data_IF_637239148725
#
_entry.id   IF_637239148725
#
_cell.length_a   1.000
_cell.length_b   1.000
_cell.length_c   1.000
_cell.angle_alpha   90.00
_cell.angle_beta   90.00
_cell.angle_gamma   90.00
#
_symmetry.space_group_name_H-M   'P 1'
#
loop_
_entity.id
_entity.type
_entity.pdbx_description
1 polymer ?
#
# COMPACT_ATOMS: atom_id res chain seq x y z
N UNK A 1 -15.69 17.50 14.52
CA UNK A 1 -16.07 17.31 13.48
C UNK A 1 -15.97 15.89 12.70
N UNK A 2 -17.34 15.37 12.86
CA UNK A 2 -17.39 13.84 12.71
C UNK A 2 -17.14 13.69 11.23
N UNK A 3 -16.32 13.06 10.39
CA UNK A 3 -16.24 12.96 9.16
C UNK A 3 -17.42 11.66 8.73
N UNK A 4 -18.24 12.00 7.96
CA UNK A 4 -19.40 10.66 7.68
C UNK A 4 -18.53 10.12 6.58
N UNK A 5 -18.31 8.74 6.95
CA UNK A 5 -17.69 7.76 5.89
C UNK A 5 -18.89 7.93 4.61
N UNK A 6 -18.40 8.57 3.94
CA UNK A 6 -19.19 8.78 2.01
C UNK A 6 -19.04 7.08 1.61
N UNK A 7 -19.94 6.76 1.03
CA UNK A 7 -20.25 5.23 -0.01
C UNK A 7 -19.23 5.54 -0.68
N UNK A 8 -19.20 6.62 -1.83
CA UNK A 8 -17.76 6.88 -2.38
C UNK A 8 -16.24 6.23 -2.03
N UNK A 9 -16.46 6.64 -0.49
CA UNK A 9 -15.00 6.43 0.09
C UNK A 9 -14.97 4.54 -0.22
N UNK A 10 -16.01 4.06 0.63
CA UNK A 10 -16.17 2.16 0.66
C UNK A 10 -16.25 1.77 -0.26
N UNK A 11 -16.49 2.10 -1.39
CA UNK A 11 -16.47 2.07 -2.87
C UNK A 11 -14.83 1.90 -3.35
N UNK A 12 -14.77 3.03 -3.51
CA UNK A 12 -13.07 3.23 -3.53
C UNK A 12 -12.08 2.23 -3.05
N UNK A 13 -12.20 2.37 -1.78
CA UNK A 13 -11.55 1.17 -0.59
C UNK A 13 -11.50 -0.30 -1.24
N UNK A 14 -12.80 -0.15 -1.48
CA UNK A 14 -12.64 -2.25 -2.06
C UNK A 14 -12.38 -2.25 -3.47
N UNK A 15 -12.67 -1.30 -4.82
CA UNK A 15 -11.93 -1.18 -5.53
C UNK A 15 -10.21 -1.51 -5.79
N UNK A 16 -9.88 -0.06 -4.70
CA UNK A 16 -8.22 -0.37 -4.51
C UNK A 16 -7.51 -1.89 -4.19
N UNK A 17 -8.37 -2.51 -3.30
CA UNK A 17 -8.17 -3.79 -2.52
C UNK A 17 -8.30 -4.65 -3.35
N UNK A 18 -9.26 -4.83 -4.74
CA UNK A 18 -9.42 -5.94 -5.97
C UNK A 18 -8.10 -5.60 -6.51
N UNK A 19 -7.68 -4.43 -6.68
CA UNK A 19 -6.67 -3.89 -7.71
C UNK A 19 -5.53 -4.70 -6.79
N UNK A 20 -5.16 -4.49 -6.08
CA UNK A 20 -3.59 -4.88 -4.67
C UNK A 20 -3.66 -6.55 -5.09
N UNK A 21 -5.46 -7.04 -4.84
CA UNK A 21 -5.11 -8.34 -4.57
C UNK A 21 -5.18 -9.22 -5.88
N UNK A 22 -5.32 -8.29 -7.28
CA UNK A 22 -5.70 -9.05 -8.42
C UNK A 22 -3.61 -9.15 -8.96
N UNK A 23 -2.82 -7.78 -8.56
CA UNK A 23 -1.80 -8.03 -8.21
C UNK A 23 -1.20 -9.02 -7.65
N UNK A 24 -1.14 -8.93 -6.87
CA UNK A 24 -0.99 -9.69 -5.97
C UNK A 24 -0.40 -11.41 -6.29
N UNK A 25 -2.21 -11.78 -6.49
CA UNK A 25 -2.25 -13.43 -6.82
C UNK A 25 -1.87 -13.74 -8.11
N UNK A 26 -2.16 -13.00 -9.47
CA UNK A 26 -2.15 -12.97 -10.62
C UNK A 26 -0.42 -12.78 -11.03
N UNK A 27 -0.17 -12.01 -10.19
CA UNK A 27 1.48 -12.03 -10.91
C UNK A 27 2.58 -12.29 -9.74
N UNK A 28 2.50 -11.41 -8.40
CA UNK A 28 3.59 -11.37 -7.68
C UNK A 28 3.94 -13.26 -6.84
N UNK A 29 2.84 -13.39 -6.12
CA UNK A 29 2.39 -15.04 -5.53
C UNK A 29 2.69 -16.03 -6.36
N UNK A 30 2.63 -16.19 -7.39
CA UNK A 30 3.25 -17.22 -8.20
C UNK A 30 4.17 -17.86 -9.03
N UNK A 31 5.12 -16.35 -8.82
CA UNK A 31 6.17 -16.31 -9.08
C UNK A 31 7.37 -16.39 -7.69
N UNK A 32 6.62 -16.30 -6.88
CA UNK A 32 7.11 -16.35 -5.23
C UNK A 32 7.79 -15.15 -5.26
N UNK A 33 7.44 -13.62 -5.75
CA UNK A 33 7.83 -12.92 -5.49
C UNK A 33 6.98 -11.35 -4.45
N UNK A 34 7.65 -11.47 -3.93
CA UNK A 34 6.87 -9.95 -2.39
C UNK A 34 6.54 -8.87 -2.82
N UNK A 35 5.37 -8.84 -2.35
CA UNK A 35 4.42 -7.58 -2.46
C UNK A 35 4.87 -6.46 -1.38
N UNK A 36 6.08 -6.76 -0.41
CA UNK A 36 6.35 -6.02 0.54
C UNK A 36 5.32 -6.00 1.55
N UNK A 37 5.24 -5.42 2.76
CA UNK A 37 4.29 -5.04 3.98
C UNK A 37 4.40 -6.61 4.68
N UNK A 38 2.83 -6.56 5.29
CA UNK A 38 2.74 -7.37 6.01
C UNK A 38 2.36 -8.81 5.03
N UNK A 39 1.44 -8.32 3.73
CA UNK A 39 1.19 -9.30 2.30
C UNK A 39 2.15 -10.14 2.27
N UNK A 40 3.94 -9.19 2.00
CA UNK A 40 4.71 -10.35 2.19
C UNK A 40 5.36 -11.14 3.10
N UNK A 41 5.19 -10.61 4.22
CA UNK A 41 5.18 -11.46 5.47
C UNK A 41 4.36 -12.27 5.96
N UNK A 42 3.31 -12.54 5.66
CA UNK A 42 2.35 -13.43 5.67
C UNK A 42 2.60 -14.23 4.68
N UNK A 43 2.74 -14.05 3.42
CA UNK A 43 3.74 -15.10 2.02
C UNK A 43 4.87 -15.90 2.33
N UNK A 44 5.98 -15.75 3.77
CA UNK A 44 7.02 -15.86 4.04
C UNK A 44 6.22 -16.95 5.27
N UNK A 45 5.59 -16.58 6.10
CA UNK A 45 5.01 -17.81 6.88
C UNK A 45 4.54 -18.24 6.66
N UNK A 46 3.26 -18.35 5.91
CA UNK A 46 2.90 -19.57 5.56
C UNK A 46 3.14 -20.42 4.49
N UNK A 47 4.29 -19.94 3.42
CA UNK A 47 5.42 -20.96 3.14
C UNK A 47 6.00 -22.07 4.17
N UNK A 48 6.61 -21.19 5.23
CA UNK A 48 7.19 -21.84 6.08
C UNK A 48 6.86 -22.70 7.09
N UNK A 49 5.54 -22.34 7.82
CA UNK A 49 4.56 -22.95 8.24
C UNK A 49 3.57 -24.39 7.52
N UNK A 50 3.74 -23.90 6.12
CA UNK A 50 2.62 -25.03 5.31
C UNK A 50 0.78 -24.94 6.00
N UNK A 51 0.68 -23.86 6.66
CA UNK A 51 -0.49 -23.79 7.16
C UNK A 51 -1.19 -22.27 6.92
N UNK A 52 -2.10 -22.18 6.55
CA UNK A 52 -3.34 -21.27 6.47
C UNK A 52 -3.19 -20.50 5.48
N UNK A 53 -4.00 -19.28 5.54
CA UNK A 53 -4.38 -18.43 3.92
C UNK A 53 -3.45 -17.35 3.82
N UNK A 54 -2.97 -16.95 3.18
CA UNK A 54 -1.79 -15.55 3.32
C UNK A 54 -2.97 -14.63 3.72
N UNK A 55 -4.50 -14.54 3.24
CA UNK A 55 -5.42 -13.23 3.88
C UNK A 55 -5.76 -13.40 5.32
N UNK A 56 -5.60 -14.76 5.73
CA UNK A 56 -6.11 -14.91 6.85
C UNK A 56 -5.26 -14.52 8.07
N UNK A 57 -3.76 -14.40 8.06
CA UNK A 57 -2.38 -14.21 8.53
C UNK A 57 -2.11 -12.67 8.04
N UNK A 58 -2.37 -12.27 6.91
CA UNK A 58 -2.65 -10.62 7.13
C UNK A 58 -3.64 -9.85 7.75
N UNK A 59 -5.18 -10.86 8.02
CA UNK A 59 -5.88 -10.31 9.41
C UNK A 59 -5.36 -10.43 9.86
N UNK A 60 -5.07 -11.90 10.87
CA UNK A 60 -4.43 -11.71 12.00
C UNK A 60 -2.87 -10.55 12.91
N UNK A 61 -2.19 -10.59 11.49
CA UNK A 61 -1.07 -9.62 11.77
C UNK A 61 -1.25 -8.23 11.75
N UNK A 62 -2.38 -8.13 11.26
CA UNK A 62 -3.16 -6.70 11.42
C UNK A 62 -4.15 -6.36 12.60
N UNK A 63 -4.16 -7.15 13.52
CA UNK A 63 -5.18 -6.53 14.83
C UNK A 63 -4.42 -5.92 15.52
N UNK A 64 -3.02 -6.34 15.94
CA UNK A 64 -1.89 -4.91 17.01
C UNK A 64 -1.94 -3.72 16.23
N UNK A 65 -1.88 -3.49 14.88
CA UNK A 65 -1.41 -2.43 14.08
C UNK A 65 -2.47 -1.77 14.13
N UNK A 66 -3.99 -2.41 14.01
CA UNK A 66 -4.87 -1.48 14.07
C UNK A 66 -5.41 -0.40 15.32
N UNK A 67 -5.10 -1.58 16.68
CA UNK A 67 -5.21 -1.10 18.30
C UNK A 67 -4.01 0.54 18.17
N UNK A 68 -3.27 0.49 17.71
CA UNK A 68 -2.23 1.91 17.81
C UNK A 68 -2.60 2.86 16.68
N UNK A 69 -3.30 1.86 15.69
CA UNK A 69 -4.16 3.45 14.80
C UNK A 69 -5.54 4.09 14.94
N UNK A 70 -5.83 3.29 15.86
CA UNK A 70 -7.37 3.77 16.30
C UNK A 70 -7.19 4.59 17.19
N UNK A 71 -6.05 4.62 18.08
CA UNK A 71 -5.90 5.38 18.97
C UNK A 71 -4.94 7.07 18.54
N UNK A 72 -4.11 6.82 17.46
CA UNK A 72 -3.23 8.19 17.35
C UNK A 72 -3.53 8.61 15.76
N UNK A 73 -4.15 7.82 14.81
CA UNK A 73 -5.05 8.59 14.10
C UNK A 73 -6.23 9.16 13.71
N UNK A 74 -7.08 8.32 14.35
CA UNK A 74 -8.77 9.18 14.39
C UNK A 74 -9.60 8.02 13.77
N UNK A 75 -11.04 8.04 14.21
CA UNK A 75 -12.19 7.26 13.82
C UNK A 75 -12.12 6.97 12.06
N UNK A 76 -12.14 8.26 11.62
CA UNK A 76 -12.53 7.29 9.68
C UNK A 76 -11.29 7.02 9.03
N UNK A 77 -10.20 7.26 9.49
CA UNK A 77 -9.12 6.35 9.25
C UNK A 77 -9.69 5.32 9.70
N UNK A 78 -9.93 4.76 10.85
CA UNK A 78 -9.76 3.46 11.50
C UNK A 78 -11.07 2.63 10.90
N UNK A 79 -12.21 3.31 10.68
CA UNK A 79 -13.06 2.74 9.73
C UNK A 79 -12.64 1.98 8.39
N UNK A 80 -12.27 3.57 7.85
CA UNK A 80 -11.89 2.79 6.07
C UNK A 80 -10.87 1.64 5.83
N UNK A 81 -9.75 2.27 7.08
CA UNK A 81 -8.75 0.96 7.32
C UNK A 81 -9.52 -0.34 7.61
N UNK A 82 -10.19 -0.56 8.35
CA UNK A 82 -10.89 -1.61 9.02
C UNK A 82 -11.83 -2.42 7.83
N UNK A 83 -12.48 -1.76 6.75
CA UNK A 83 -13.01 -1.93 5.61
C UNK A 83 -11.77 -2.67 4.56
N UNK A 84 -11.06 -1.79 5.00
CA UNK A 84 -9.53 -2.10 3.87
C UNK A 84 -8.88 -3.40 3.83
N UNK A 85 -8.39 -3.28 5.42
CA UNK A 85 -7.85 -4.80 5.87
C UNK A 85 -9.14 -6.15 5.05
N UNK A 86 -10.22 -6.15 5.87
CA UNK A 86 -11.55 -7.02 6.07
C UNK A 86 -11.33 -7.55 3.97
N UNK A 87 -11.22 -5.96 3.21
CA UNK A 87 -11.35 -6.17 1.71
C UNK A 87 -10.24 -6.83 1.11
N UNK A 88 -8.95 -6.40 1.35
CA UNK A 88 -7.67 -6.96 0.85
C UNK A 88 -7.58 -8.58 1.56
N UNK A 89 -8.09 -9.25 2.99
CA UNK A 89 -7.92 -10.33 3.04
C UNK A 89 -8.58 -11.21 2.44
N UNK A 90 -9.71 -11.13 2.27
CA UNK A 90 -10.91 -11.79 1.81
C UNK A 90 -10.47 -11.91 0.16
N UNK A 91 -10.41 -10.75 -0.67
CA UNK A 91 -9.95 -10.92 -2.24
C UNK A 91 -8.69 -11.43 -2.33
N UNK A 92 -7.81 -11.34 -1.50
CA UNK A 92 -6.27 -12.32 -1.38
C UNK A 92 -6.78 -14.12 -1.47
N UNK A 93 -7.70 -14.36 -0.74
CA UNK A 93 -7.88 -15.59 -0.34
C UNK A 93 -8.92 -15.73 -1.72
N UNK A 94 -9.90 -15.24 -2.29
CA UNK A 94 -10.76 -15.43 -3.08
C UNK A 94 -9.94 -14.91 -4.55
N UNK A 95 -9.29 -14.64 -5.05
CA UNK A 95 -8.21 -14.66 -6.10
C UNK A 95 -7.12 -15.37 -6.19
N UNK A 96 -6.83 -16.22 -5.08
CA UNK A 96 -6.05 -17.53 -5.22
C UNK A 96 -6.46 -18.44 -5.88
N UNK A 97 -7.69 -18.21 -5.86
CA UNK A 97 -8.85 -19.14 -6.93
C UNK A 97 -8.65 -19.31 -8.47
N UNK A 98 -8.22 -18.16 -8.92
CA UNK A 98 -8.04 -17.87 -10.47
C UNK A 98 -7.14 -18.49 -11.25
N UNK A 99 -7.21 -18.80 -12.41
CA UNK A 99 -6.13 -19.51 -13.10
C UNK A 99 -4.86 -18.29 -12.92
N UNK A 100 -3.92 -18.93 -12.59
CA UNK A 100 -2.64 -18.15 -12.38
C UNK A 100 -1.58 -17.66 -13.86
N UNK A 101 -1.45 -16.96 -14.51
CA UNK A 101 -0.86 -16.58 -15.74
C UNK A 101 0.82 -17.05 -15.21
N UNK A 102 1.25 -18.35 -15.82
CA UNK A 102 2.59 -18.54 -16.19
C UNK A 102 3.34 -17.14 -16.86
N UNK A 103 3.78 -16.09 -16.09
CA UNK A 103 4.79 -15.05 -16.47
C UNK A 103 6.37 -15.01 -16.25
N UNK A 104 7.09 -14.64 -16.58
CA UNK A 104 8.11 -14.35 -16.82
C UNK A 104 8.36 -13.75 -15.23
N UNK A 105 9.38 -13.93 -14.28
CA UNK A 105 9.73 -12.82 -13.13
C UNK A 105 9.74 -11.17 -13.30
N UNK A 106 10.38 -11.44 -14.30
CA UNK A 106 10.69 -9.63 -14.51
C UNK A 106 9.33 -9.02 -15.24
N UNK A 107 8.49 -9.82 -15.83
CA UNK A 107 6.91 -9.43 -16.23
C UNK A 107 5.93 -8.95 -15.02
N UNK A 108 6.13 -10.42 -14.49
CA UNK A 108 5.45 -10.14 -13.06
C UNK A 108 5.53 -9.08 -11.98
N UNK A 109 7.04 -8.72 -12.00
CA UNK A 109 7.14 -7.87 -10.76
C UNK A 109 6.67 -6.39 -11.34
N UNK A 110 6.92 -6.42 -12.92
CA UNK A 110 6.44 -4.61 -13.59
C UNK A 110 4.64 -5.05 -13.63
N UNK A 111 3.98 -5.62 -13.99
CA UNK A 111 2.92 -5.66 -13.48
C UNK A 111 2.10 -5.76 -12.20
N UNK A 112 2.59 -7.01 -11.90
CA UNK A 112 2.17 -6.92 -10.57
C UNK A 112 2.52 -5.31 -9.66
N UNK A 113 3.82 -5.09 -9.31
CA UNK A 113 3.94 -3.95 -8.79
C UNK A 113 3.17 -2.34 -9.08
N UNK A 114 2.61 -2.73 -10.58
CA UNK A 114 1.71 -1.39 -11.23
C UNK A 114 -0.13 -1.35 -10.62
N UNK A 115 -0.37 -2.77 -10.67
CA UNK A 115 -1.76 -3.21 -10.14
C UNK A 115 -1.63 -3.31 -8.57
N UNK A 116 -0.69 -3.61 -7.62
CA UNK A 116 -0.43 -3.31 -6.38
C UNK A 116 -0.41 -1.62 -6.22
N UNK A 117 0.78 -0.93 -6.36
CA UNK A 117 0.74 0.66 -6.20
C UNK A 117 -0.24 1.27 -6.83
N UNK A 118 -1.57 0.92 -7.78
CA UNK A 118 -2.24 1.22 -7.91
C UNK A 118 -3.54 0.88 -7.00
N UNK A 119 -3.78 -0.27 -6.74
CA UNK A 119 -4.76 -0.43 -5.67
C UNK A 119 -4.11 0.35 -4.15
N UNK A 120 -3.35 -0.03 -3.83
CA UNK A 120 -2.78 0.86 -2.58
C UNK A 120 -3.10 2.05 -2.70
N UNK A 121 -2.95 3.09 -4.15
CA UNK A 121 -2.43 4.55 -4.35
C UNK A 121 -4.67 5.19 -4.04
N UNK A 122 -4.90 4.26 -4.68
CA UNK A 122 -6.53 4.28 -4.73
C UNK A 122 -7.27 4.43 -2.85
N UNK A 123 -6.88 3.66 -2.23
CA UNK A 123 -6.84 3.20 -0.70
C UNK A 123 -6.18 4.55 -0.03
N UNK A 124 -5.17 5.23 -0.71
CA UNK A 124 -4.60 6.04 0.32
C UNK A 124 -5.22 7.63 0.03
N UNK A 125 -5.87 7.97 -1.31
CA UNK A 125 -6.27 9.37 -1.83
C UNK A 125 -8.04 8.98 -0.74
N UNK A 126 -8.47 7.95 0.05
CA UNK A 126 -9.66 7.53 1.02
C UNK A 126 -9.28 8.28 2.15
N UNK A 127 -8.04 8.47 2.51
CA UNK A 127 -7.64 8.67 4.10
C UNK A 127 -7.49 6.86 4.44
N UNK A 128 -7.85 5.92 3.66
CA UNK A 128 -7.90 4.78 4.66
C UNK A 128 -6.73 3.89 4.60
N UNK A 129 -6.49 2.53 4.68
CA UNK A 129 -5.25 1.53 4.25
C UNK A 129 -5.97 0.46 3.95
N UNK A 130 -4.98 -0.71 3.00
CA UNK A 130 -4.99 -1.65 3.10
C UNK A 130 -5.01 -2.82 4.34
N UNK A 131 -4.47 -2.13 5.31
CA UNK A 131 -4.02 -3.03 6.38
C UNK A 131 -2.48 -3.15 5.83
N UNK A 132 -1.84 -3.86 7.19
CA UNK A 132 -0.80 -4.07 7.14
C UNK A 132 0.52 -3.17 7.57
N UNK A 133 1.76 -3.28 6.78
CA UNK A 133 2.49 -1.91 7.21
C UNK A 133 2.43 -0.54 6.99
N UNK A 134 0.99 -0.46 5.51
CA UNK A 134 0.45 0.55 5.41
C UNK A 134 0.20 1.34 6.97
N UNK A 135 -0.19 1.23 7.41
CA UNK A 135 -0.41 2.06 8.99
C UNK A 135 0.39 2.45 9.61
N UNK A 136 1.77 1.94 9.46
CA UNK A 136 3.35 1.97 9.80
C UNK A 136 3.55 2.75 8.84
N UNK A 137 3.75 3.20 7.53
CA UNK A 137 3.90 4.41 6.96
C UNK A 137 2.73 5.48 7.14
N UNK A 138 1.98 5.41 7.20
CA UNK A 138 0.91 6.74 7.61
C UNK A 138 1.22 7.06 8.57
N UNK A 139 1.99 6.63 9.70
CA UNK A 139 2.21 6.84 10.92
C UNK A 139 3.51 7.66 10.81
N UNK A 140 4.58 6.80 9.99
CA UNK A 140 5.41 8.00 9.72
C UNK A 140 5.54 8.64 9.15
N UNK A 141 4.60 9.02 8.24
CA UNK A 141 4.50 10.11 7.03
C UNK A 141 3.96 11.29 8.31
N UNK A 142 3.28 11.25 9.23
CA UNK A 142 3.22 11.90 10.31
C UNK A 142 4.36 12.76 10.53
N UNK A 143 5.28 11.83 10.88
CA UNK A 143 6.34 12.33 11.48
C UNK A 143 7.46 12.89 10.22
N UNK A 144 7.16 12.09 9.05
CA UNK A 144 8.22 12.96 7.72
C UNK A 144 7.47 13.56 6.76
N UNK A 145 6.86 14.64 6.88
CA UNK A 145 5.40 15.68 6.09
C UNK A 145 6.13 15.98 4.31
N UNK A 146 7.50 15.78 4.64
CA UNK A 146 7.90 16.65 3.24
C UNK A 146 8.36 14.96 2.30
N UNK A 147 7.87 13.74 2.98
CA UNK A 147 8.87 12.92 1.70
C UNK A 147 7.60 12.08 1.57
N UNK A 148 7.68 11.89 0.40
CA UNK A 148 6.49 10.97 -0.60
C UNK A 148 5.72 9.67 0.45
N UNK A 149 4.86 9.42 0.25
CA UNK A 149 4.16 8.30 0.99
C UNK A 149 4.90 6.92 0.33
N UNK A 150 5.09 7.19 -0.87
CA UNK A 150 5.44 5.99 -1.85
C UNK A 150 6.49 5.61 -1.22
N UNK A 151 7.49 6.54 -1.18
CA UNK A 151 9.47 6.41 -0.99
C UNK A 151 9.16 5.85 0.17
N UNK A 152 8.34 6.38 1.22
CA UNK A 152 8.11 5.76 2.75
C UNK A 152 7.79 4.16 2.82
N UNK A 153 7.22 3.82 2.00
CA UNK A 153 6.36 2.96 1.93
C UNK A 153 7.58 1.54 1.12
N UNK A 154 8.19 2.03 0.18
CA UNK A 154 9.23 1.68 -0.51
C UNK A 154 10.36 1.29 0.38
N UNK A 155 11.03 2.35 0.98
CA UNK A 155 11.92 1.79 2.21
C UNK A 155 11.51 0.65 2.72
N UNK A 156 10.31 0.71 3.61
CA UNK A 156 10.34 -0.40 4.48
C UNK A 156 9.96 -1.39 3.78
N UNK A 157 9.38 -1.75 2.78
CA UNK A 157 8.91 -3.03 1.97
C UNK A 157 10.08 -3.57 1.70
N UNK A 158 11.17 -2.90 1.00
CA UNK A 158 12.33 -3.18 0.56
C UNK A 158 13.42 -4.16 1.72
N UNK A 159 13.04 -3.52 2.70
CA UNK A 159 13.59 -4.14 3.98
C UNK A 159 13.22 -5.54 4.47
N UNK A 160 11.41 -5.48 3.99
CA UNK A 160 11.09 -6.62 4.14
C UNK A 160 10.98 -7.76 2.98
N UNK A 161 11.66 -7.28 1.76
CA UNK A 161 11.85 -8.02 0.60
C UNK A 161 13.18 -8.54 1.00
N UNK A 162 14.34 -7.73 1.61
CA UNK A 162 15.51 -8.56 1.92
C UNK A 162 15.24 -9.65 2.88
N UNK A 163 14.75 -9.45 4.10
CA UNK A 163 14.78 -10.23 5.52
C UNK A 163 13.64 -11.51 4.35
N UNK A 164 12.77 -11.74 3.39
CA UNK A 164 12.00 -12.34 2.83
C UNK A 164 13.03 -13.47 1.87
N UNK A 165 14.02 -12.26 1.11
CA UNK A 165 15.28 -13.20 0.15
C UNK A 165 16.22 -14.02 0.99
N UNK A 166 16.48 -13.79 2.05
CA UNK A 166 17.73 -14.54 3.29
C UNK A 166 16.86 -15.47 3.92
N UNK A 167 15.65 -15.34 4.22
CA UNK A 167 14.74 -16.80 4.18
C UNK A 167 14.44 -18.10 3.35
N UNK A 168 14.24 -17.40 2.04
CA UNK A 168 13.86 -18.15 0.79
C UNK A 168 15.78 -18.91 0.31
N UNK A 169 16.40 -18.36 0.35
CA UNK A 169 18.07 -18.13 -0.13
C UNK A 169 18.05 -17.95 -1.46
N UNK A 170 16.95 -17.21 -2.06
CA UNK A 170 17.05 -16.82 -3.34
C UNK A 170 17.26 -15.03 -4.08
N UNK A 171 18.49 -14.80 -3.87
CA UNK A 171 18.80 -13.39 -4.85
C UNK A 171 17.96 -13.08 -5.77
N UNK A 172 17.58 -13.76 -7.25
CA UNK A 172 16.82 -13.61 -7.88
C UNK A 172 15.29 -13.02 -7.58
N UNK A 173 14.99 -14.01 -6.51
CA UNK A 173 13.34 -13.27 -6.08
C UNK A 173 13.37 -11.96 -5.68
N UNK A 174 14.44 -11.94 -4.26
CA UNK A 174 14.51 -10.85 -3.96
C UNK A 174 14.72 -9.94 -4.91
N UNK A 175 15.56 -9.53 -6.17
CA UNK A 175 15.30 -8.79 -6.73
C UNK A 175 14.62 -7.99 -7.40
N UNK A 176 13.68 -8.95 -8.01
CA UNK A 176 12.37 -8.94 -8.55
C UNK A 176 11.98 -8.34 -7.92
N UNK A 177 11.47 -8.95 -6.34
CA UNK A 177 10.62 -8.72 -5.30
C UNK A 177 10.59 -6.83 -4.98
N UNK A 178 12.34 -6.44 -5.11
CA UNK A 178 12.56 -5.17 -5.21
C UNK A 178 12.33 -4.33 -6.35
N UNK A 179 12.27 -4.62 -7.54
CA UNK A 179 12.03 -4.30 -9.12
C UNK A 179 10.18 -3.64 -8.55
N UNK A 180 9.68 -4.97 -8.02
CA UNK A 180 8.08 -4.75 -8.11
C UNK A 180 7.72 -3.85 -6.92
N UNK A 181 8.50 -3.92 -5.67
CA UNK A 181 8.70 -2.75 -4.69
C UNK A 181 8.58 -1.32 -5.23
N UNK A 182 9.48 -0.94 -5.88
CA UNK A 182 9.91 0.40 -6.31
C UNK A 182 9.10 0.84 -7.23
N UNK A 183 8.54 -0.04 -8.26
CA UNK A 183 7.21 0.34 -9.35
C UNK A 183 6.63 1.01 -8.32
N UNK A 184 5.70 -0.46 -7.44
CA UNK A 184 3.97 -0.21 -7.02
C UNK A 184 4.72 1.16 -6.18
N UNK A 185 5.88 1.71 -5.22
CA UNK A 185 5.60 3.27 -4.87
C UNK A 185 5.33 3.85 -5.56
N UNK A 186 6.32 4.04 -6.47
CA UNK A 186 6.03 5.03 -7.76
C UNK A 186 4.71 5.33 -8.24
N UNK A 187 4.40 3.94 -8.41
CA UNK A 187 2.77 4.21 -8.46
C UNK A 187 1.59 4.61 -8.37
N UNK A 188 2.01 4.61 -6.45
CA UNK A 188 1.20 5.08 -4.94
C UNK A 188 1.77 6.78 -5.29
N UNK A 189 2.70 6.81 -5.28
CA UNK A 189 3.15 8.55 -5.38
C UNK A 189 2.49 9.11 -6.55
N UNK A 190 2.22 8.72 -7.62
CA UNK A 190 1.88 9.31 -9.00
C UNK A 190 0.03 9.46 -8.64
N UNK A 191 -0.16 8.38 -8.18
CA UNK A 191 -2.14 8.09 -7.70
C UNK A 191 -2.62 9.43 -6.61
N UNK A 192 -1.79 9.11 -5.69
CA UNK A 192 -1.49 10.19 -4.41
C UNK A 192 -1.61 11.30 -4.63
N UNK A 193 -0.55 11.98 -5.16
CA UNK A 193 -0.18 13.31 -5.65
C UNK A 193 -0.65 14.04 -6.91
N UNK A 194 -1.08 13.08 -7.88
CA UNK A 194 -1.72 13.55 -9.46
C UNK A 194 -2.65 14.19 -9.32
N UNK A 195 -3.48 13.67 -8.47
CA UNK A 195 -4.74 14.30 -8.03
C UNK A 195 -5.09 15.91 -6.80
N UNK A 196 -3.63 16.15 -6.21
CA UNK A 196 -3.24 17.16 -5.66
C UNK A 196 -2.41 17.79 -6.65
N UNK A 197 -2.40 18.82 -7.52
CA UNK A 197 -1.62 20.00 -8.24
C UNK A 197 -1.90 21.14 -7.47
N UNK A 198 -1.04 21.33 -6.01
CA UNK A 198 -0.57 22.45 -5.39
C UNK A 198 0.61 22.92 -5.95
N UNK A 199 0.38 24.17 -7.15
CA UNK A 199 0.91 24.66 -7.73
C UNK A 199 1.58 25.94 -6.37
N UNK A 200 3.14 26.29 -6.35
CA UNK A 200 3.37 26.89 -5.56
C UNK A 200 4.18 28.48 -7.04
N UNK A 201 3.33 29.33 -6.82
CA UNK A 201 3.25 30.64 -7.59
C UNK A 201 4.66 31.14 -6.50
N UNK A 202 6.11 31.67 -7.09
CA UNK A 202 6.64 32.86 -6.52
C UNK A 202 6.39 34.01 -6.73
N UNK A 203 5.63 34.77 -6.17
CA UNK A 203 5.64 35.94 -6.49
C UNK A 203 6.85 36.80 -5.86
N UNK A 204 6.92 37.95 -6.57
CA UNK A 204 8.27 38.58 -6.27
C UNK A 204 7.73 40.58 -6.49
N UNK A 205 7.40 40.91 -5.95
CA UNK A 205 6.67 42.26 -6.06
C UNK A 205 7.23 42.95 -5.09
N UNK A 206 6.84 44.15 -5.42
CA UNK A 206 7.55 45.44 -4.41
C UNK A 206 6.20 45.84 -3.60
N UNK A 207 4.99 45.20 -4.09
CA UNK A 207 3.80 45.53 -3.13
C UNK A 207 2.98 44.23 -2.55
N UNK A 208 4.27 42.99 -2.07
CA UNK A 208 4.14 42.24 -1.19
C UNK A 208 3.44 41.87 -0.39
N UNK A 209 2.96 43.10 0.64
CA UNK A 209 1.75 42.86 1.33
C UNK A 209 0.41 43.24 1.00
N UNK A 210 0.31 44.23 0.02
CA UNK A 210 -1.21 44.21 -0.46
C UNK A 210 -1.68 42.59 -1.44
N UNK A 211 -0.29 41.95 -1.73
CA UNK A 211 -0.43 40.77 -2.34
C UNK A 211 -1.41 39.41 -1.51
N UNK A 212 0.00 39.92 -0.14
CA UNK A 212 -0.45 38.78 0.77
C UNK A 212 -2.08 38.73 1.76
N UNK A 213 -2.31 40.34 1.78
CA UNK A 213 -3.56 40.56 2.33
C UNK A 213 -4.91 39.89 1.88
N UNK A 214 -4.48 40.10 0.11
CA UNK A 214 -5.94 39.46 -0.93
C UNK A 214 -6.00 37.93 -0.56
N UNK A 215 -4.85 37.31 -0.38
CA UNK A 215 -4.26 35.54 -0.94
C UNK A 215 -5.13 35.23 0.75
N UNK A 216 -4.86 35.95 1.94
CA UNK A 216 -5.04 35.22 3.14
C UNK A 216 -6.49 35.14 3.70
#
# INVERSE_FOLDING_TARGET
MFGHIDLKSVIKVVVGCSFFALGFDLFLQPNGLNAGGLSGLSMVIVSILKFGTIGILVGLLNIPLFFIAGVKIGRRFFLLSLIGMISSSVLIDLFTLLPQPKTDPLVASLYGGVLCGAGIGIVYTTGGSTGGSDIIVRLLKQRWKDVPIGLIATGFDLVIAVLTGLVYGDVNRTLYSGVAIVIAGQIVDAVVYRFDYSRVALIISREHNAITGAIG
#
